data_IF_461996440450
#
_entry.id   IF_461996440450
#
_cell.length_a   1.000
_cell.length_b   1.000
_cell.length_c   1.000
_cell.angle_alpha   90.00
_cell.angle_beta   90.00
_cell.angle_gamma   90.00
#
_symmetry.space_group_name_H-M   'P 1'
#
loop_
_entity.id
_entity.type
_entity.pdbx_description
1 polymer ?
#
# COMPACT_ATOMS: atom_id res chain seq x y z
N UNK A 1 -16.45 -67.69 -30.75
CA UNK A 1 -17.15 -66.22 -31.28
C UNK A 1 -17.05 -65.28 -30.38
N UNK A 2 -15.81 -64.38 -29.90
CA UNK A 2 -16.39 -63.32 -29.67
C UNK A 2 -16.65 -62.31 -30.18
N UNK A 3 -18.05 -60.98 -29.88
CA UNK A 3 -18.83 -60.53 -30.61
C UNK A 3 -18.19 -58.78 -30.70
N UNK A 4 -18.32 -58.46 -32.30
CA UNK A 4 -18.13 -57.48 -33.05
C UNK A 4 -19.07 -56.33 -32.36
N UNK A 5 -19.55 -56.35 -30.85
CA UNK A 5 -20.48 -55.26 -30.08
C UNK A 5 -19.80 -53.80 -30.28
N UNK A 6 -18.71 -53.86 -30.24
CA UNK A 6 -17.90 -52.55 -30.02
C UNK A 6 -17.36 -51.50 -30.95
N UNK A 7 -17.10 -52.53 -32.33
CA UNK A 7 -16.69 -52.08 -33.71
C UNK A 7 -17.94 -51.28 -33.90
N UNK A 8 -17.14 -49.27 -34.49
CA UNK A 8 -18.27 -48.64 -34.98
C UNK A 8 -18.54 -49.09 -36.36
N UNK A 9 -20.06 -48.56 -36.82
CA UNK A 9 -19.94 -49.03 -38.18
C UNK A 9 -20.20 -47.69 -39.26
N UNK A 10 -19.71 -47.75 -40.55
CA UNK A 10 -19.72 -46.80 -41.36
C UNK A 10 -20.30 -47.33 -42.39
N UNK A 11 -21.14 -46.47 -43.55
CA UNK A 11 -21.94 -46.25 -44.30
C UNK A 11 -20.91 -47.42 -46.01
N UNK A 12 -21.39 -47.96 -46.75
CA UNK A 12 -21.21 -48.62 -47.31
C UNK A 12 -21.12 -47.23 -48.88
N UNK A 13 -19.96 -47.06 -49.54
CA UNK A 13 -20.36 -46.74 -50.84
C UNK A 13 -21.69 -47.01 -51.50
N UNK A 14 -22.70 -46.47 -52.48
CA UNK A 14 -23.90 -46.75 -52.33
C UNK A 14 -23.77 -47.86 -53.87
N UNK A 15 -24.29 -49.00 -53.71
CA UNK A 15 -24.07 -49.98 -54.68
C UNK A 15 -25.18 -49.82 -56.39
N UNK A 16 -24.79 -50.32 -57.13
CA UNK A 16 -25.18 -49.88 -58.42
C UNK A 16 -27.33 -49.89 -58.07
N UNK A 17 -27.51 -50.52 -57.27
CA UNK A 17 -29.31 -50.31 -57.07
C UNK A 17 -29.07 -49.33 -55.67
N UNK A 18 -29.43 -47.64 -56.45
CA UNK A 18 -29.48 -46.83 -54.98
C UNK A 18 -30.44 -46.88 -54.12
N UNK A 19 -30.78 -47.76 -53.59
CA UNK A 19 -32.22 -47.76 -52.87
C UNK A 19 -31.91 -48.43 -51.26
N UNK A 20 -30.98 -48.72 -51.14
CA UNK A 20 -30.40 -49.84 -50.25
C UNK A 20 -29.03 -49.08 -49.92
N UNK A 21 -29.25 -48.78 -48.51
CA UNK A 21 -27.80 -47.96 -47.41
C UNK A 21 -27.52 -49.68 -46.80
N UNK A 22 -26.34 -49.84 -47.01
CA UNK A 22 -25.54 -50.67 -46.04
C UNK A 22 -24.66 -50.73 -45.55
N UNK A 23 -24.54 -50.96 -44.47
CA UNK A 23 -23.65 -49.88 -43.36
C UNK A 23 -22.23 -51.80 -42.95
N UNK A 24 -20.79 -51.19 -42.89
CA UNK A 24 -20.58 -52.57 -42.45
C UNK A 24 -19.66 -52.12 -41.27
N UNK A 25 -18.48 -52.97 -40.39
CA UNK A 25 -17.68 -52.45 -39.59
C UNK A 25 -16.26 -51.38 -39.77
N UNK A 26 -16.00 -50.67 -39.21
CA UNK A 26 -14.89 -50.24 -39.90
C UNK A 26 -13.66 -51.33 -39.75
N UNK A 27 -12.50 -51.58 -40.58
CA UNK A 27 -11.88 -52.26 -41.03
C UNK A 27 -10.47 -51.78 -39.80
N UNK A 28 -9.45 -52.35 -39.52
CA UNK A 28 -8.50 -52.27 -38.86
C UNK A 28 -7.93 -50.88 -39.23
N UNK A 29 -7.52 -50.34 -40.31
CA UNK A 29 -7.14 -49.40 -40.86
C UNK A 29 -7.98 -48.04 -40.67
N UNK A 30 -9.19 -48.23 -40.46
CA UNK A 30 -9.96 -46.98 -40.70
C UNK A 30 -10.84 -46.75 -38.83
N UNK A 31 -10.37 -47.82 -37.96
CA UNK A 31 -10.21 -47.47 -36.74
C UNK A 31 -9.11 -46.82 -36.13
N UNK A 32 -7.83 -47.41 -37.06
CA UNK A 32 -6.30 -46.50 -36.73
C UNK A 32 -6.14 -44.80 -37.06
N UNK A 33 -6.97 -44.90 -38.40
CA UNK A 33 -7.41 -43.24 -38.34
C UNK A 33 -7.90 -42.51 -37.64
N UNK A 34 -9.23 -43.06 -37.40
CA UNK A 34 -10.05 -42.67 -36.46
C UNK A 34 -9.25 -41.98 -34.89
N UNK A 35 -8.81 -43.05 -34.34
CA UNK A 35 -7.80 -43.26 -33.01
C UNK A 35 -7.11 -42.35 -33.55
N UNK A 36 -6.07 -42.29 -34.20
CA UNK A 36 -5.12 -41.13 -34.83
C UNK A 36 -5.73 -39.52 -34.50
N UNK A 37 -6.89 -39.62 -35.55
CA UNK A 37 -7.75 -38.18 -35.20
C UNK A 37 -7.93 -37.75 -34.16
N UNK A 38 -8.36 -38.51 -33.15
CA UNK A 38 -8.87 -38.70 -32.21
C UNK A 38 -7.78 -38.37 -30.88
N UNK A 39 -6.96 -38.77 -31.09
CA UNK A 39 -5.53 -38.25 -30.28
C UNK A 39 -5.05 -37.24 -30.71
N UNK A 40 -4.81 -36.80 -31.71
CA UNK A 40 -4.68 -35.85 -32.57
C UNK A 40 -5.41 -34.33 -32.08
N UNK A 41 -6.71 -34.77 -31.76
CA UNK A 41 -7.60 -33.50 -31.15
C UNK A 41 -7.31 -33.55 -29.95
N UNK A 42 -7.21 -34.69 -28.92
CA UNK A 42 -6.98 -34.43 -27.64
C UNK A 42 -5.52 -33.71 -26.89
N UNK A 43 -4.75 -34.37 -28.08
CA UNK A 43 -3.38 -33.57 -27.74
C UNK A 43 -3.38 -32.01 -28.30
N UNK A 44 -4.64 -31.32 -29.67
CA UNK A 44 -4.71 -29.89 -29.13
C UNK A 44 -5.42 -29.51 -28.34
N UNK A 45 -6.43 -30.25 -27.66
CA UNK A 45 -6.47 -29.91 -26.38
C UNK A 45 -6.04 -29.56 -25.07
N UNK A 46 -5.29 -30.88 -24.90
CA UNK A 46 -4.29 -30.50 -23.95
C UNK A 46 -3.16 -29.29 -24.02
N UNK A 47 -2.92 -28.74 -25.55
CA UNK A 47 -2.16 -27.81 -25.58
C UNK A 47 -2.51 -26.53 -25.70
N UNK A 48 -4.33 -26.22 -25.89
CA UNK A 48 -5.11 -25.37 -25.41
C UNK A 48 -5.47 -25.27 -23.66
N UNK A 49 -5.53 -25.81 -23.08
CA UNK A 49 -5.08 -25.99 -21.98
C UNK A 49 -3.34 -25.61 -21.15
N UNK A 50 -2.93 -26.17 -21.22
CA UNK A 50 -1.53 -25.86 -21.17
C UNK A 50 -0.80 -24.46 -21.87
N UNK A 51 -1.61 -23.92 -22.45
CA UNK A 51 -1.76 -22.30 -22.50
C UNK A 51 -2.69 -21.59 -21.65
N UNK A 52 -3.82 -22.17 -21.45
CA UNK A 52 -4.72 -21.48 -20.56
C UNK A 52 -4.00 -21.12 -19.35
N UNK A 53 -3.61 -22.54 -18.37
CA UNK A 53 -2.63 -22.62 -17.82
C UNK A 53 -1.45 -21.69 -17.35
N UNK A 54 -0.86 -21.73 -18.31
CA UNK A 54 0.37 -20.93 -18.82
C UNK A 54 -0.16 -19.28 -18.58
N UNK A 55 -1.16 -18.81 -19.16
CA UNK A 55 -1.70 -17.54 -19.01
C UNK A 55 -2.39 -17.34 -17.99
N UNK A 56 -2.96 -17.93 -17.22
CA UNK A 56 -3.04 -17.70 -15.71
C UNK A 56 -2.08 -17.80 -14.58
N UNK A 57 -1.15 -19.26 -14.88
CA UNK A 57 0.39 -18.96 -14.43
C UNK A 57 0.70 -17.59 -14.39
N UNK A 58 0.94 -17.11 -15.64
CA UNK A 58 1.28 -15.60 -15.78
C UNK A 58 1.17 -14.61 -15.25
N UNK A 59 -0.60 -14.48 -14.96
CA UNK A 59 -1.01 -13.73 -14.52
C UNK A 59 -1.10 -13.70 -12.72
N UNK A 60 -1.07 -15.52 -12.41
CA UNK A 60 -0.46 -15.77 -11.05
C UNK A 60 1.08 -15.57 -10.61
N UNK A 61 1.97 -14.82 -11.26
CA UNK A 61 3.12 -15.14 -11.19
C UNK A 61 3.47 -13.94 -9.80
N UNK A 62 3.65 -14.40 -8.88
CA UNK A 62 4.30 -13.55 -7.71
C UNK A 62 5.56 -12.19 -8.22
N UNK A 63 4.52 -10.98 -8.89
CA UNK A 63 5.37 -9.49 -8.98
C UNK A 63 6.63 -9.84 -8.33
N UNK A 64 7.82 -10.06 -8.77
CA UNK A 64 9.41 -9.97 -8.23
C UNK A 64 8.69 -8.13 -7.72
N UNK A 65 9.22 -7.52 -7.02
CA UNK A 65 9.20 -6.20 -6.49
C UNK A 65 9.59 -5.54 -7.38
N UNK A 66 9.50 -4.89 -8.53
CA UNK A 66 10.15 -3.68 -9.57
C UNK A 66 10.79 -2.94 -8.60
N UNK A 67 12.49 -2.90 -9.27
CA UNK A 67 13.06 -1.78 -8.17
C UNK A 67 12.99 -0.55 -9.18
N UNK A 68 11.66 -0.12 -9.48
CA UNK A 68 11.37 1.22 -10.00
C UNK A 68 10.09 1.96 -9.28
N UNK A 69 9.52 0.82 -8.74
CA UNK A 69 8.47 1.75 -7.55
C UNK A 69 8.97 2.28 -6.43
N UNK A 70 7.94 3.10 -6.22
CA UNK A 70 8.04 4.06 -5.12
C UNK A 70 6.53 4.48 -4.43
N UNK A 71 6.55 4.26 -3.31
CA UNK A 71 4.96 4.52 -2.03
C UNK A 71 4.23 6.06 -2.59
N UNK A 72 5.29 7.36 -3.07
CA UNK A 72 4.70 8.12 -3.36
C UNK A 72 5.59 8.98 -4.23
N UNK A 73 4.63 9.76 -5.43
CA UNK A 73 5.56 10.59 -6.29
C UNK A 73 4.57 11.74 -6.59
N UNK A 74 5.53 12.83 -7.10
CA UNK A 74 4.55 14.25 -7.66
C UNK A 74 3.63 14.02 -9.01
N UNK A 75 2.13 13.98 -8.63
CA UNK A 75 1.92 14.04 -9.99
C UNK A 75 2.27 14.93 -11.02
N UNK A 76 2.92 15.87 -10.68
CA UNK A 76 3.33 16.60 -12.14
C UNK A 76 4.59 15.75 -12.82
N UNK A 77 4.98 14.63 -12.21
CA UNK A 77 5.81 13.41 -13.19
C UNK A 77 4.92 12.97 -14.00
N UNK A 78 5.45 13.00 -15.14
CA UNK A 78 4.30 11.51 -16.36
C UNK A 78 3.85 10.46 -15.75
N UNK A 79 2.80 9.61 -15.68
CA UNK A 79 3.02 7.67 -15.26
C UNK A 79 5.02 7.01 -15.58
N UNK A 80 4.47 6.37 -14.85
CA UNK A 80 6.28 5.47 -14.64
C UNK A 80 7.51 6.15 -14.41
N UNK A 81 7.15 7.79 -14.25
CA UNK A 81 8.43 8.62 -14.29
C UNK A 81 8.45 9.12 -12.80
N UNK A 82 9.48 8.61 -12.19
CA UNK A 82 9.29 8.83 -10.26
C UNK A 82 10.28 9.78 -10.04
N UNK A 83 11.42 10.31 -10.80
CA UNK A 83 12.32 11.53 -10.41
C UNK A 83 12.04 12.38 -12.01
N UNK A 84 11.93 13.61 -11.17
CA UNK A 84 12.14 14.62 -11.77
C UNK A 84 13.60 14.77 -12.89
N UNK A 85 13.17 15.06 -14.02
CA UNK A 85 14.68 15.16 -15.02
C UNK A 85 14.46 16.62 -16.08
N UNK A 86 14.94 17.48 -15.53
CA UNK A 86 15.22 18.51 -15.96
C UNK A 86 16.69 18.82 -16.44
N UNK A 87 16.93 19.52 -17.82
CA UNK A 87 18.35 19.54 -18.56
C UNK A 87 19.37 20.31 -17.04
N UNK A 88 18.79 21.50 -16.46
CA UNK A 88 18.93 22.29 -15.73
C UNK A 88 19.49 21.59 -14.22
N UNK A 89 19.45 20.23 -14.03
CA UNK A 89 19.31 19.58 -13.24
C UNK A 89 18.19 20.38 -11.85
N UNK A 90 17.38 21.53 -11.87
CA UNK A 90 17.18 21.96 -11.10
C UNK A 90 15.14 21.05 -10.78
N UNK A 91 15.23 21.17 -9.37
CA UNK A 91 14.13 20.26 -9.26
C UNK A 91 12.96 21.89 -8.33
N UNK A 92 11.71 21.37 -8.76
CA UNK A 92 10.79 22.31 -8.17
C UNK A 92 10.79 22.54 -6.42
N UNK A 93 9.95 23.31 -5.81
CA UNK A 93 9.38 23.43 -5.04
C UNK A 93 8.30 22.92 -4.78
N UNK A 94 7.69 22.09 -4.22
CA UNK A 94 6.51 21.51 -4.26
C UNK A 94 5.23 21.81 -3.45
N UNK A 95 3.79 21.19 -3.62
CA UNK A 95 3.27 21.51 -2.53
C UNK A 95 2.52 20.12 -2.43
N UNK A 96 2.57 19.47 -1.09
CA UNK A 96 2.49 18.39 -0.67
C UNK A 96 1.29 17.38 -1.25
N UNK A 97 0.35 18.78 -1.62
CA UNK A 97 -1.05 17.95 -2.25
C UNK A 97 -0.44 17.86 -3.88
N UNK A 98 0.52 17.60 -4.18
CA UNK A 98 1.06 17.42 -5.36
C UNK A 98 1.26 15.79 -5.43
N UNK A 99 1.63 15.22 -4.21
CA UNK A 99 1.64 14.02 -4.04
C UNK A 99 0.79 13.25 -3.37
N UNK A 100 -0.25 13.72 -2.65
CA UNK A 100 -1.28 13.01 -2.25
C UNK A 100 -2.00 14.09 -0.95
N UNK A 101 -2.80 13.31 -0.46
CA UNK A 101 -3.59 13.59 0.96
C UNK A 101 -2.69 13.86 2.18
N UNK A 102 -3.26 14.54 2.80
CA UNK A 102 -3.11 13.98 3.99
C UNK A 102 -4.11 14.23 5.60
N UNK A 103 -3.89 13.46 6.42
CA UNK A 103 -4.45 13.81 7.76
C UNK A 103 -3.77 14.20 8.99
N UNK A 104 -3.86 15.46 9.83
CA UNK A 104 -2.91 15.15 11.21
C UNK A 104 -3.73 14.55 12.19
N UNK A 105 -3.28 14.03 13.29
CA UNK A 105 -3.68 13.24 14.27
C UNK A 105 -2.81 14.23 15.68
N UNK A 106 -3.59 14.00 16.63
CA UNK A 106 -2.56 14.01 18.22
C UNK A 106 -3.61 13.73 19.33
N UNK A 107 -2.71 13.26 20.24
CA UNK A 107 -3.58 13.21 21.14
C UNK A 107 -2.84 14.22 22.78
N UNK A 108 -3.27 14.67 23.50
CA UNK A 108 -2.97 15.00 25.01
C UNK A 108 -2.44 14.50 26.11
N UNK A 109 -3.50 13.34 26.22
CA UNK A 109 -3.69 12.76 27.73
C UNK A 109 -3.58 11.22 27.22
N UNK A 110 -2.46 10.28 27.95
CA UNK A 110 -3.11 8.50 28.13
C UNK A 110 -4.52 8.75 28.57
N UNK A 111 -5.27 7.22 28.28
CA UNK A 111 -6.32 6.74 28.88
C UNK A 111 -6.08 5.52 29.98
N UNK A 112 -7.01 4.73 31.01
CA UNK A 112 -6.70 3.85 32.06
C UNK A 112 -5.63 2.74 31.09
N UNK A 113 -5.41 2.58 30.30
CA UNK A 113 -4.49 1.43 29.75
C UNK A 113 -3.14 2.29 29.02
N UNK A 114 -2.68 3.59 29.26
CA UNK A 114 -1.55 3.87 28.88
C UNK A 114 -1.78 4.26 27.08
N UNK A 115 -2.67 4.85 26.60
CA UNK A 115 -2.58 4.43 25.49
C UNK A 115 -3.10 6.17 25.05
N UNK A 116 -2.61 7.18 24.17
CA UNK A 116 -2.80 8.33 23.51
C UNK A 116 -3.41 7.99 22.54
N UNK A 117 -4.87 8.12 22.98
CA UNK A 117 -5.93 7.77 21.85
C UNK A 117 -5.91 9.03 20.94
N UNK A 118 -5.41 8.71 19.26
CA UNK A 118 -5.37 9.86 18.55
C UNK A 118 -6.24 10.64 17.97
N UNK A 119 -6.96 11.53 17.89
CA UNK A 119 -7.80 12.63 17.71
C UNK A 119 -7.57 13.48 16.14
N UNK A 120 -8.61 13.47 15.32
CA UNK A 120 -8.17 14.43 14.09
C UNK A 120 -8.21 15.60 14.92
N UNK A 121 -6.84 16.21 13.63
CA UNK A 121 -6.44 17.81 13.48
C UNK A 121 -6.85 18.61 12.37
N UNK A 122 -6.86 17.73 11.61
CA UNK A 122 -6.99 18.08 10.50
C UNK A 122 -7.16 17.08 9.24
N UNK A 123 -7.84 17.26 7.62
CA UNK A 123 -7.77 16.04 7.13
C UNK A 123 -9.12 15.19 7.24
N UNK A 124 -9.17 14.50 6.70
CA UNK A 124 -10.08 13.23 6.82
C UNK A 124 -9.74 11.79 6.25
N UNK A 125 -9.45 10.73 7.43
CA UNK A 125 -9.47 9.29 7.18
C UNK A 125 -9.93 8.52 5.93
N UNK A 126 -11.54 9.12 6.59
CA UNK A 126 -12.73 8.53 6.29
C UNK A 126 -12.57 7.08 5.08
N UNK A 127 -12.06 8.39 3.82
CA UNK A 127 -11.99 7.44 2.32
C UNK A 127 -10.75 6.32 2.66
N UNK A 128 -10.41 5.72 3.96
CA UNK A 128 -9.56 4.99 4.18
C UNK A 128 -9.88 4.06 4.92
N UNK A 129 -11.11 3.88 5.49
CA UNK A 129 -11.68 3.15 6.23
C UNK A 129 -11.09 2.98 7.36
N UNK A 130 -9.82 3.55 8.02
CA UNK A 130 -9.22 3.24 9.18
C UNK A 130 -10.09 2.90 10.44
N UNK A 131 -10.94 3.28 10.83
CA UNK A 131 -11.76 2.91 12.34
C UNK A 131 -10.86 4.09 13.36
N UNK A 132 -10.17 3.53 14.13
CA UNK A 132 -9.16 4.58 15.24
C UNK A 132 -8.22 3.81 15.48
N UNK A 133 -7.08 4.85 15.59
CA UNK A 133 -5.89 4.56 16.03
C UNK A 133 -5.49 4.86 17.68
N UNK A 134 -4.54 4.59 18.03
CA UNK A 134 -4.19 4.60 19.27
C UNK A 134 -2.55 4.70 19.51
N UNK A 135 -1.78 5.55 20.08
CA UNK A 135 -0.44 5.22 20.13
C UNK A 135 0.04 4.72 21.60
N UNK A 136 0.99 4.28 21.51
CA UNK A 136 1.76 3.34 22.84
C UNK A 136 3.06 4.35 22.92
N UNK A 137 3.68 5.04 23.65
CA UNK A 137 4.69 5.68 24.04
C UNK A 137 5.56 4.55 25.34
N UNK A 138 6.87 4.87 24.81
CA UNK A 138 7.62 4.80 26.50
C UNK A 138 7.38 5.40 26.78
N UNK A 139 6.86 5.16 28.27
CA UNK A 139 6.81 5.91 29.36
C UNK A 139 7.00 7.22 29.40
N UNK A 140 6.53 8.39 29.61
CA UNK A 140 6.63 9.49 29.43
C UNK A 140 7.08 9.68 30.83
N UNK A 141 8.39 9.58 31.09
CA UNK A 141 8.85 9.62 32.24
C UNK A 141 9.38 10.45 32.44
N UNK A 142 8.58 11.63 32.98
CA UNK A 142 8.60 12.59 33.66
C UNK A 142 7.12 12.97 34.25
N UNK A 143 6.68 12.77 35.63
CA UNK A 143 5.92 13.85 35.49
C UNK A 143 5.99 15.35 35.26
N UNK A 144 5.42 16.18 34.87
CA UNK A 144 5.13 17.27 34.75
C UNK A 144 5.58 18.03 35.85
N UNK A 145 6.73 18.08 36.72
CA UNK A 145 7.03 19.33 37.50
C UNK A 145 7.62 20.19 37.14
N UNK A 146 6.47 21.21 37.05
CA UNK A 146 6.69 22.49 36.97
C UNK A 146 6.72 23.05 34.99
N UNK A 147 5.76 22.99 34.14
CA UNK A 147 5.16 23.78 33.57
C UNK A 147 3.99 24.57 33.94
N UNK A 148 4.07 25.89 35.19
CA UNK A 148 3.03 26.48 35.47
C UNK A 148 1.96 26.77 33.83
N UNK A 149 2.24 26.25 33.03
CA UNK A 149 1.46 26.79 31.97
C UNK A 149 1.26 25.77 31.12
N UNK A 150 0.85 24.81 31.70
CA UNK A 150 0.27 23.41 30.76
C UNK A 150 -1.39 23.87 29.65
N UNK A 151 -1.02 24.57 29.14
CA UNK A 151 -2.40 25.43 28.16
C UNK A 151 -2.88 23.94 27.53
N UNK A 152 -3.78 24.36 27.35
CA UNK A 152 -4.60 23.14 26.71
C UNK A 152 -4.30 22.70 25.29
N UNK A 153 -3.39 23.54 24.91
CA UNK A 153 -2.78 23.38 23.46
C UNK A 153 -1.76 22.24 23.11
N UNK A 154 -1.20 21.68 24.44
CA UNK A 154 0.29 21.26 24.16
C UNK A 154 -0.59 19.45 23.53
N UNK A 155 0.11 19.42 23.04
CA UNK A 155 0.03 17.53 22.21
C UNK A 155 0.93 16.53 23.13
N UNK A 156 0.67 15.33 23.18
CA UNK A 156 1.46 14.54 24.07
C UNK A 156 2.59 13.60 22.94
N UNK A 157 1.63 13.73 21.78
CA UNK A 157 2.05 12.87 20.40
C UNK A 157 1.30 13.64 19.35
N UNK A 158 2.47 13.88 17.89
CA UNK A 158 1.18 14.11 16.79
C UNK A 158 1.85 13.50 15.76
N UNK A 159 0.85 12.89 15.11
CA UNK A 159 0.97 11.86 14.04
C UNK A 159 0.20 12.39 12.47
N UNK A 160 1.01 12.65 11.36
CA UNK A 160 1.00 12.71 10.33
C UNK A 160 0.70 11.56 9.66
N UNK A 161 -0.49 11.66 9.09
CA UNK A 161 -1.16 10.25 7.73
C UNK A 161 -1.48 10.62 6.50
N UNK A 162 -0.34 10.38 5.61
CA UNK A 162 -0.45 10.77 4.36
C UNK A 162 -0.46 9.47 3.99
N UNK A 163 -1.36 9.57 2.34
CA UNK A 163 -1.46 8.62 1.43
C UNK A 163 -1.58 9.41 -0.07
N UNK A 164 -1.47 8.35 -1.03
CA UNK A 164 -1.24 8.45 -2.71
C UNK A 164 -2.93 8.34 -3.07
N UNK A 165 -3.46 9.12 -3.64
CA UNK A 165 -4.69 8.79 -4.29
C UNK A 165 -4.10 7.66 -5.79
N UNK A 166 -5.06 6.83 -5.62
CA UNK A 166 -4.90 5.56 -6.53
C UNK A 166 -4.47 6.37 -7.95
N UNK A 167 -3.41 6.96 -8.89
CA UNK A 167 -3.53 7.64 -9.94
C UNK A 167 -4.00 6.64 -10.68
N UNK A 168 -3.16 5.55 -11.03
CA UNK A 168 -3.73 4.58 -12.37
C UNK A 168 -2.20 4.47 -12.76
N UNK A 169 -1.32 5.02 -11.79
CA UNK A 169 0.27 5.29 -12.15
C UNK A 169 1.07 3.68 -11.82
N UNK A 170 1.67 3.62 -12.98
CA UNK A 170 2.21 2.05 -12.80
C UNK A 170 3.60 1.90 -11.67
N UNK A 171 4.20 3.14 -11.63
CA UNK A 171 5.31 3.31 -10.78
C UNK A 171 4.94 3.38 -9.36
N UNK A 172 3.85 3.28 -9.02
CA UNK A 172 3.60 3.30 -7.17
C UNK A 172 3.18 1.71 -7.00
N UNK A 173 3.67 1.23 -5.93
CA UNK A 173 3.63 -0.02 -5.24
C UNK A 173 2.02 -0.31 -4.91
N UNK A 174 2.01 -1.60 -5.57
CA UNK A 174 0.86 -2.16 -4.89
C UNK A 174 1.08 -2.68 -3.46
N UNK A 175 -0.01 -2.95 -2.74
CA UNK A 175 -0.49 -3.71 -1.29
C UNK A 175 0.41 -4.62 -1.36
N UNK A 176 0.28 -5.64 -1.89
CA UNK A 176 0.75 -7.40 -1.96
C UNK A 176 2.27 -6.55 -1.69
N UNK A 177 3.20 -5.61 -2.58
CA UNK A 177 4.44 -5.54 -3.03
C UNK A 177 4.95 -5.25 -1.67
N UNK A 178 4.19 -4.29 -0.86
CA UNK A 178 4.29 -3.84 -0.14
C UNK A 178 4.68 -4.38 0.97
N UNK A 179 3.65 -5.67 1.59
CA UNK A 179 3.52 -6.64 2.24
C UNK A 179 4.41 -7.50 2.36
N UNK A 180 5.02 -7.40 1.08
CA UNK A 180 6.89 -8.25 0.86
C UNK A 180 8.00 -7.73 1.28
N UNK A 181 7.61 -6.62 1.84
CA UNK A 181 9.37 -5.46 1.50
C UNK A 181 9.27 -5.49 3.04
N UNK A 182 10.23 -5.27 3.74
CA UNK A 182 10.51 -4.35 4.68
C UNK A 182 11.07 -3.11 4.32
N UNK A 183 11.79 -2.23 3.40
CA UNK A 183 11.91 -0.91 3.48
C UNK A 183 10.96 -0.50 1.84
N UNK A 184 10.62 0.11 1.79
CA UNK A 184 10.21 0.79 0.33
C UNK A 184 10.54 1.71 0.46
N UNK A 185 11.23 2.57 -1.21
CA UNK A 185 11.45 3.74 -2.17
C UNK A 185 9.62 4.84 -1.93
N UNK A 186 10.26 5.98 -1.26
CA UNK A 186 9.71 6.87 -1.66
C UNK A 186 9.73 7.95 -2.07
N UNK A 187 9.16 9.02 -2.76
CA UNK A 187 9.97 10.57 -3.14
C UNK A 187 9.93 11.93 -2.54
N UNK A 188 9.18 11.91 -1.29
CA UNK A 188 8.12 12.16 0.00
C UNK A 188 8.99 11.99 1.06
N UNK A 189 9.39 12.61 1.71
CA UNK A 189 9.69 12.29 3.34
C UNK A 189 9.33 13.84 4.31
N UNK A 190 8.33 13.55 4.98
CA UNK A 190 7.71 14.18 5.83
C UNK A 190 8.66 14.91 7.39
N UNK A 191 8.80 15.88 8.13
CA UNK A 191 9.06 16.30 8.69
C UNK A 191 8.12 17.17 9.90
N UNK A 192 7.59 16.73 11.24
CA UNK A 192 6.55 17.06 11.78
C UNK A 192 6.76 17.93 12.63
N UNK A 193 6.59 19.05 13.33
CA UNK A 193 7.04 19.10 15.14
C UNK A 193 5.50 20.16 15.60
N UNK A 194 5.68 19.99 17.05
CA UNK A 194 4.39 21.08 17.62
C UNK A 194 5.59 22.13 17.97
N UNK A 195 5.65 23.37 17.74
CA UNK A 195 6.22 24.51 18.12
C UNK A 195 5.98 24.96 20.22
N UNK A 196 6.51 25.31 20.19
CA UNK A 196 6.33 25.41 21.88
C UNK A 196 5.09 26.62 22.25
N UNK A 197 4.81 27.75 21.06
CA UNK A 197 3.69 28.30 21.14
C UNK A 197 2.07 27.21 20.79
N UNK A 198 2.45 26.09 20.60
CA UNK A 198 1.11 25.16 20.58
C UNK A 198 1.03 24.87 18.97
N UNK A 199 1.33 25.86 18.20
CA UNK A 199 1.32 25.67 16.82
C UNK A 199 2.25 24.42 16.28
N UNK A 200 1.54 23.75 14.97
CA UNK A 200 2.17 22.66 14.31
C UNK A 200 3.08 23.08 12.93
N UNK A 201 4.56 22.88 13.10
CA UNK A 201 4.91 23.01 12.09
C UNK A 201 5.11 21.49 10.95
N UNK A 202 5.71 21.56 9.54
CA UNK A 202 6.24 20.57 9.23
C UNK A 202 6.36 21.05 7.63
N UNK A 203 7.49 20.45 7.39
CA UNK A 203 7.90 20.23 5.72
C UNK A 203 8.38 18.97 5.31
N UNK A 204 8.71 18.79 3.79
CA UNK A 204 8.88 17.54 2.98
C UNK A 204 10.09 17.80 2.28
N UNK A 205 11.01 16.40 2.49
CA UNK A 205 11.80 16.96 1.47
C UNK A 205 11.72 15.84 0.15
N UNK A 206 12.01 16.18 -0.93
CA UNK A 206 12.24 15.24 -1.97
C UNK A 206 13.28 14.16 -1.67
N UNK A 207 13.14 13.27 -1.81
CA UNK A 207 14.28 12.06 -1.51
C UNK A 207 14.96 12.22 -3.09
N UNK A 208 14.30 12.27 -4.23
CA UNK A 208 14.95 11.98 -5.54
C UNK A 208 15.59 10.24 -5.28
N UNK A 209 17.18 10.71 -5.84
CA UNK A 209 17.58 9.73 -6.21
C UNK A 209 18.79 9.45 -4.69
N UNK A 210 18.31 10.49 -3.89
CA UNK A 210 19.28 9.95 -2.68
C UNK A 210 18.91 8.42 -1.99
N UNK A 211 19.98 7.44 -1.83
CA UNK A 211 19.43 6.16 -1.10
C UNK A 211 19.02 6.04 -0.11
N UNK A 212 19.84 6.75 0.98
CA UNK A 212 19.61 6.63 1.96
C UNK A 212 18.34 7.22 2.59
N UNK A 213 17.47 8.62 1.74
CA UNK A 213 16.76 9.86 2.07
C UNK A 213 15.45 8.76 1.40
N UNK A 214 15.01 7.95 0.27
CA UNK A 214 14.61 7.67 -0.37
C UNK A 214 13.35 5.99 0.23
N UNK A 215 14.41 5.39 1.42
CA UNK A 215 13.64 4.25 2.14
C UNK A 215 13.38 4.28 3.29
N UNK A 216 12.02 3.65 3.27
CA UNK A 216 10.98 3.87 4.65
C UNK A 216 11.23 2.89 4.83
N UNK A 217 10.87 2.35 6.39
CA UNK A 217 10.67 1.14 6.99
C UNK A 217 9.32 1.01 6.72
N UNK A 218 8.98 -0.30 6.33
CA UNK A 218 7.46 -0.98 5.94
C UNK A 218 6.77 -1.86 7.80
N UNK A 219 5.87 -1.36 8.46
CA UNK A 219 5.76 -1.89 9.39
C UNK A 219 4.27 -2.40 8.85
N UNK A 220 3.64 -3.54 9.69
CA UNK A 220 2.71 -4.43 9.25
C UNK A 220 1.89 -4.24 10.81
N UNK A 221 0.41 -3.83 10.60
CA UNK A 221 -0.05 -4.90 11.76
C UNK A 221 -0.36 -6.24 11.88
N UNK A 222 -0.03 -6.70 13.11
CA UNK A 222 -0.07 -8.04 13.99
C UNK A 222 -1.17 -7.90 15.12
N UNK A 223 -1.66 -8.99 14.74
CA UNK A 223 -2.30 -9.43 16.13
C UNK A 223 -1.73 -9.94 17.18
N UNK A 224 -2.00 -9.28 18.07
CA UNK A 224 -0.96 -9.45 19.62
C UNK A 224 -1.85 -9.69 20.47
N UNK A 225 -2.32 -10.39 20.86
CA UNK A 225 -3.79 -11.13 21.81
C UNK A 225 -5.05 -10.77 20.99
N UNK A 226 -6.04 -9.26 21.61
CA UNK A 226 -7.13 -9.11 20.82
C UNK A 226 -6.45 -7.39 20.33
N UNK A 227 -5.28 -7.56 20.11
CA UNK A 227 -5.19 -5.79 19.39
C UNK A 227 -4.19 -5.82 18.09
N UNK A 228 -4.60 -5.15 17.06
CA UNK A 228 -3.44 -4.81 16.41
C UNK A 228 -2.64 -4.13 16.42
N UNK A 229 -1.31 -4.35 16.31
CA UNK A 229 0.08 -3.53 16.76
C UNK A 229 0.96 -3.53 15.44
N UNK A 230 1.09 -1.98 15.43
CA UNK A 230 2.23 -2.11 14.51
C UNK A 230 3.55 -1.56 15.32
N UNK A 231 4.52 -2.30 15.78
CA UNK A 231 5.81 -1.77 16.50
C UNK A 231 6.49 -0.66 15.48
N UNK A 232 6.81 0.36 16.36
CA UNK A 232 7.91 1.36 15.24
C UNK A 232 8.92 1.54 15.91
N UNK A 233 9.41 0.69 17.16
CA UNK A 233 10.61 0.25 17.59
C UNK A 233 10.95 1.68 18.80
N UNK A 234 12.34 1.33 19.62
CA UNK A 234 11.75 2.28 20.20
C UNK A 234 11.26 2.49 21.57
N UNK A 235 10.01 1.61 21.33
CA UNK A 235 9.17 1.38 22.48
C UNK A 235 7.86 2.03 21.95
N UNK A 236 7.85 2.50 20.82
CA UNK A 236 6.60 3.40 20.26
C UNK A 236 5.77 2.57 19.76
N UNK A 237 4.74 1.80 19.84
CA UNK A 237 3.51 1.25 19.19
C UNK A 237 2.13 1.76 19.16
N UNK A 238 2.01 1.65 17.25
CA UNK A 238 0.60 1.92 17.00
C UNK A 238 -0.33 1.13 16.99
N UNK A 239 -1.60 0.70 17.65
CA UNK A 239 -2.63 -0.13 17.80
C UNK A 239 -3.74 0.52 16.71
N UNK A 240 -4.15 -0.60 16.09
CA UNK A 240 -5.31 0.07 15.15
C UNK A 240 -6.67 -1.11 15.84
N UNK A 241 -7.48 -0.22 15.75
CA UNK A 241 -8.87 -1.06 15.69
C UNK A 241 -10.21 -0.20 14.40
N UNK A 242 -10.16 -1.77 13.96
CA UNK A 242 -11.06 -1.44 12.63
C UNK A 242 -12.31 -0.85 12.83
N UNK A 243 -13.31 -0.09 12.26
CA UNK A 243 -14.17 0.09 11.80
C UNK A 243 -15.11 -1.10 11.90
N UNK A 244 -16.31 -1.35 13.21
CA UNK A 244 -16.97 -2.33 12.75
C UNK A 244 -18.07 -2.01 12.49
N UNK A 245 -19.13 -2.31 11.18
CA UNK A 245 -20.10 -2.66 11.27
C UNK A 245 -20.72 -1.28 10.07
N UNK A 246 -20.15 -0.25 9.70
CA UNK A 246 -20.90 0.91 9.18
C UNK A 246 -21.48 2.28 10.04
N UNK A 247 -21.50 1.58 10.92
CA UNK A 247 -21.61 2.89 12.09
C UNK A 247 -20.55 3.49 12.87
N UNK A 248 -19.19 3.26 12.54
CA UNK A 248 -18.09 4.04 12.65
C UNK A 248 -17.81 4.60 11.28
N UNK A 249 -18.66 5.06 10.67
CA UNK A 249 -18.51 6.10 9.56
C UNK A 249 -18.09 7.28 9.84
N UNK A 250 -17.91 7.32 10.83
CA UNK A 250 -17.49 9.21 11.22
C UNK A 250 -16.04 9.47 11.20
N UNK A 251 -15.34 8.38 11.15
CA UNK A 251 -13.65 8.42 11.29
C UNK A 251 -13.49 8.41 12.59
N UNK A 252 -12.07 9.01 12.51
CA UNK A 252 -11.05 9.05 13.80
C UNK A 252 -11.99 10.37 14.39
N UNK A 253 -12.37 10.48 15.54
CA UNK A 253 -12.77 11.63 16.35
C UNK A 253 -12.18 12.98 16.33
N UNK A 254 -12.94 14.12 15.87
CA UNK A 254 -12.27 15.58 16.34
C UNK A 254 -11.21 15.67 17.42
N UNK A 255 -10.26 16.41 17.53
CA UNK A 255 -9.63 16.70 18.48
C UNK A 255 -10.26 18.62 19.21
N UNK A 256 -10.54 18.42 20.21
CA UNK A 256 -10.85 19.02 20.47
C UNK A 256 -10.48 20.56 20.65
N UNK A 257 -10.25 21.90 20.30
CA UNK A 257 -9.82 22.75 19.99
C UNK A 257 -8.13 22.45 19.84
N UNK A 258 -8.59 22.16 18.53
CA UNK A 258 -7.59 21.34 17.56
C UNK A 258 -6.66 22.70 17.16
N UNK A 259 -5.03 22.53 17.20
CA UNK A 259 -4.26 23.65 16.38
C UNK A 259 -4.82 23.40 15.40
N UNK A 260 -4.22 24.82 14.47
CA UNK A 260 -4.38 24.51 12.70
C UNK A 260 -3.00 24.06 12.26
N UNK A 261 -3.42 23.28 11.41
CA UNK A 261 -2.57 21.85 10.31
C UNK A 261 -1.92 23.10 9.58
N UNK A 262 -0.43 23.39 9.28
CA UNK A 262 0.48 23.74 8.68
C UNK A 262 0.11 23.55 7.08
N UNK A 263 0.23 24.62 5.76
CA UNK A 263 0.79 24.05 4.79
C UNK A 263 2.08 23.23 4.37
N UNK A 264 1.88 22.14 4.15
CA UNK A 264 3.33 21.73 3.72
C UNK A 264 3.94 21.79 2.30
N UNK A 265 5.07 22.33 2.13
CA UNK A 265 6.12 22.10 1.34
C UNK A 265 7.09 21.15 0.93
N UNK A 266 7.34 20.46 -0.21
CA UNK A 266 7.80 19.32 -0.27
C UNK A 266 9.15 20.37 -1.19
N UNK A 267 10.46 20.41 -0.22
CA UNK A 267 11.67 20.80 -0.81
C UNK A 267 12.81 20.29 -1.67
N UNK A 268 13.49 20.24 -2.76
CA UNK A 268 14.34 19.91 -3.18
C UNK A 268 15.48 19.84 -2.15
N UNK A 269 16.45 18.88 -2.77
CA UNK A 269 17.65 17.73 -1.54
C UNK A 269 18.51 19.38 -1.59
N UNK A 270 18.58 20.26 -1.41
CA UNK A 270 19.66 21.23 -1.90
C UNK A 270 19.99 22.49 -0.89
N UNK A 271 20.88 22.99 -0.54
CA UNK A 271 21.51 24.22 1.30
C UNK A 271 20.60 25.33 0.58
N UNK A 272 20.88 25.85 -0.61
CA UNK A 272 19.49 26.98 -0.50
C UNK A 272 17.84 26.66 -0.18
N UNK A 273 17.16 25.76 -0.72
CA UNK A 273 15.75 24.87 -0.05
C UNK A 273 16.08 24.37 1.16
N UNK A 274 17.04 24.24 1.93
CA UNK A 274 17.34 23.69 3.30
C UNK A 274 17.46 25.29 4.13
N UNK A 275 17.70 26.37 3.20
CA UNK A 275 18.23 27.25 4.41
C UNK A 275 16.86 28.59 4.38
N UNK A 276 15.84 28.11 4.16
CA UNK A 276 14.52 28.51 4.27
C UNK A 276 13.78 27.88 5.25
N UNK A 277 14.07 26.64 5.62
CA UNK A 277 13.76 25.84 6.97
C UNK A 277 15.05 26.28 7.55
N UNK A 278 14.21 27.03 9.10
CA UNK A 278 14.68 27.41 10.33
C UNK A 278 15.24 25.93 10.89
N UNK A 279 16.68 25.31 10.83
CA UNK A 279 17.29 24.11 11.39
C UNK A 279 16.98 23.25 10.94
N UNK A 280 16.34 22.10 9.55
CA UNK A 280 16.12 21.47 9.22
C UNK A 280 16.78 19.93 9.73
N UNK A 281 16.02 19.14 10.16
CA UNK A 281 16.33 18.01 10.05
C UNK A 281 16.31 17.03 9.08
N UNK A 282 17.01 16.41 8.76
CA UNK A 282 17.21 15.08 7.47
C UNK A 282 17.20 14.16 7.84
N UNK A 283 16.06 13.57 6.87
CA UNK A 283 16.15 11.97 6.76
C UNK A 283 17.77 11.66 6.78
N UNK A 284 18.00 9.91 7.59
CA UNK A 284 16.84 9.09 7.81
C UNK A 284 16.23 9.26 9.62
N UNK A 285 16.56 10.53 9.95
CA UNK A 285 16.93 10.93 11.25
C UNK A 285 15.03 10.54 12.25
N UNK A 286 13.74 10.43 10.99
CA UNK A 286 13.06 10.88 11.02
C UNK A 286 12.21 9.58 11.42
N UNK A 287 11.37 9.39 12.79
CA UNK A 287 10.32 8.62 12.46
C UNK A 287 9.15 8.06 12.20
N UNK A 288 9.44 7.85 10.76
CA UNK A 288 8.50 7.65 9.77
C UNK A 288 8.55 6.04 9.22
N UNK A 289 7.44 6.07 9.09
CA UNK A 289 6.96 4.22 8.26
C UNK A 289 6.01 4.70 7.56
N UNK A 290 6.04 3.16 6.47
CA UNK A 290 4.91 2.54 5.63
C UNK A 290 3.93 1.98 6.78
N UNK A 291 3.02 1.81 6.88
CA UNK A 291 1.70 1.18 7.67
C UNK A 291 1.02 0.22 6.37
N UNK A 292 1.03 -1.18 6.63
CA UNK A 292 0.23 -1.84 5.65
C UNK A 292 -0.85 -2.47 7.02
N UNK A 293 -1.84 -2.33 6.58
CA UNK A 293 -3.06 -3.28 7.29
C UNK A 293 -3.33 -4.84 7.14
N UNK A 294 -3.90 -5.07 8.04
CA UNK A 294 -3.84 -7.05 7.65
C UNK A 294 -4.52 -7.04 5.98
N UNK A 295 -4.14 -7.48 5.71
CA UNK A 295 -4.70 -8.35 4.31
C UNK A 295 -6.50 -8.49 4.11
N UNK A 296 -7.10 -7.92 3.33
CA UNK A 296 -8.88 -7.92 3.07
C UNK A 296 -9.88 -6.67 4.54
N UNK A 297 -8.58 -5.92 5.07
CA UNK A 297 -9.11 -5.09 5.72
C UNK A 297 -9.90 -3.76 5.10
N UNK A 298 -9.90 -3.89 3.48
CA UNK A 298 -9.98 -2.69 2.64
C UNK A 298 -9.43 -1.46 3.07
N UNK A 299 -8.69 -1.15 4.14
CA UNK A 299 -7.50 0.10 4.32
C UNK A 299 -6.34 0.05 3.64
N UNK A 300 -6.57 1.10 3.03
CA UNK A 300 -5.16 1.20 1.75
C UNK A 300 -3.94 1.33 2.74
N UNK A 301 -2.72 1.13 2.50
CA UNK A 301 -1.33 1.48 3.35
C UNK A 301 -1.15 2.94 3.39
N UNK A 302 -0.84 3.20 3.99
CA UNK A 302 -0.32 4.86 4.40
C UNK A 302 1.45 5.28 5.07
N UNK A 303 1.69 6.29 4.56
CA UNK A 303 2.91 6.77 4.90
C UNK A 303 2.51 7.63 6.65
N UNK A 304 3.33 7.33 7.82
CA UNK A 304 3.23 8.02 8.75
C UNK A 304 4.64 8.80 8.89
N UNK A 305 4.44 10.01 9.97
CA UNK A 305 5.35 10.59 10.84
C UNK A 305 5.08 10.70 11.93
N UNK A 306 6.02 10.74 12.96
CA UNK A 306 5.47 10.54 14.79
C UNK A 306 6.20 11.79 15.08
N UNK A 307 5.85 12.69 15.83
CA UNK A 307 6.47 13.76 16.67
C UNK A 307 5.49 13.42 18.16
N UNK A 308 7.00 13.08 19.11
CA UNK A 308 6.18 12.85 20.83
C UNK A 308 7.12 13.71 21.54
N UNK A 309 6.12 14.27 22.34
CA UNK A 309 6.73 15.49 23.10
C UNK A 309 7.66 14.21 24.14
N UNK A 310 8.74 14.77 24.12
CA UNK A 310 10.02 14.31 25.07
C UNK A 310 11.15 13.28 24.09
N UNK A 311 10.52 13.25 22.90
CA UNK A 311 12.13 12.52 21.95
C UNK A 311 12.53 13.62 21.15
N UNK A 312 13.35 14.28 21.94
CA UNK A 312 14.17 15.64 21.28
C UNK A 312 15.57 15.32 21.40
#
# INVERSE_FOLDING_TARGET
>A
MAGNKEVPRVKNPPSSDGHHVTHRFMTATELAERDARQSAYDAMLARQQAFEDRLQASTKKPDIPRAGCVFAKSCNLPDAIIDYSNPSGVVPTDSLKDYGEIAWLGARDTDDAGLLNLETISGSTVSLGIGRLALRAPALAAPLLALEAATAATLAGVVALFWTQSLGDSALYTEEQLRALKQARTRVRLQVEQQADGSLKGYGFYTGKNRDWEMVDVVQFILRGSQQVADLGGGAELIWTPAVDGSDTLGIPALEAAPQAPHIWVYPPTPAAASIIVNPVYPPEYKDFILVFPAGSGVKPVYIVLSLLNLS
#
